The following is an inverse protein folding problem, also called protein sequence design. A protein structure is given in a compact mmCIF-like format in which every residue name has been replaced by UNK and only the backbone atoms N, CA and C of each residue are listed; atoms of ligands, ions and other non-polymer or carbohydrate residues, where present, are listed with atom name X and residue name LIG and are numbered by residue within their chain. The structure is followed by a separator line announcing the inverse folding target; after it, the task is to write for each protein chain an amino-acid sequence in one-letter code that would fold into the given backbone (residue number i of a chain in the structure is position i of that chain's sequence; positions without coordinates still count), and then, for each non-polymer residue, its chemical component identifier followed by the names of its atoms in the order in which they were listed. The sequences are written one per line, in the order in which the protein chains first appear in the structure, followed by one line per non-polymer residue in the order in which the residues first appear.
data_IF_553565747607
#
_entry.id   IF_553565747607
#
_cell.length_a   1.000
_cell.length_b   1.000
_cell.length_c   1.000
_cell.angle_alpha   90.00
_cell.angle_beta   90.00
_cell.angle_gamma   90.00
#
_symmetry.space_group_name_H-M   'P 1'
#
loop_
_entity.id
_entity.type
_entity.pdbx_description
1 polymer ?
#
# COMPACT_ATOMS: atom_id res chain seq x y z
N UNK A 1 12.04 12.86 36.78
CA UNK A 1 12.67 14.17 37.02
C UNK A 1 14.20 13.61 36.79
N UNK A 2 14.81 12.94 35.84
CA UNK A 2 16.29 12.18 35.14
C UNK A 2 17.01 13.67 35.34
N UNK A 3 16.95 14.72 34.72
CA UNK A 3 17.93 15.99 34.78
C UNK A 3 17.79 16.83 35.51
N UNK A 4 17.01 16.52 36.75
CA UNK A 4 16.99 17.68 37.85
C UNK A 4 17.01 19.34 37.56
N UNK A 5 16.04 19.60 36.73
CA UNK A 5 16.09 21.02 36.42
C UNK A 5 14.72 21.43 35.75
N UNK A 6 14.61 22.45 36.59
CA UNK A 6 13.25 23.09 36.18
C UNK A 6 12.72 23.58 35.28
N UNK A 7 13.75 23.82 34.15
CA UNK A 7 12.93 24.63 32.81
C UNK A 7 13.45 23.79 31.70
N UNK A 8 12.49 23.62 30.92
CA UNK A 8 12.53 22.81 29.43
C UNK A 8 13.56 23.48 28.72
N UNK A 9 13.86 24.52 28.66
CA UNK A 9 15.48 25.33 28.03
C UNK A 9 15.98 24.65 28.80
N UNK A 10 16.85 24.17 29.55
CA UNK A 10 17.97 23.18 30.57
C UNK A 10 17.80 22.61 30.55
N UNK A 11 16.98 21.56 29.30
CA UNK A 11 17.31 20.16 29.09
C UNK A 11 18.53 19.90 28.50
N UNK A 12 20.05 18.91 28.56
CA UNK A 12 20.73 18.84 27.27
C UNK A 12 20.13 17.99 25.87
N UNK A 13 19.08 17.85 26.18
CA UNK A 13 18.57 17.41 25.13
C UNK A 13 17.87 18.42 24.39
N UNK A 14 17.92 18.59 22.62
CA UNK A 14 16.36 19.52 21.75
C UNK A 14 15.24 18.74 22.27
N UNK A 15 14.28 19.27 23.01
CA UNK A 15 13.12 18.92 23.78
C UNK A 15 12.32 18.98 22.52
N UNK A 16 12.31 20.39 21.78
CA UNK A 16 11.57 20.66 20.37
C UNK A 16 11.64 19.49 19.08
N UNK A 17 12.98 18.80 19.26
CA UNK A 17 13.34 17.40 17.85
C UNK A 17 12.66 16.34 19.03
N UNK A 18 12.51 16.21 19.92
CA UNK A 18 12.24 15.25 20.70
C UNK A 18 10.54 14.93 20.50
N UNK A 19 9.86 16.11 20.79
CA UNK A 19 8.83 16.62 21.04
C UNK A 19 7.55 16.27 19.47
N UNK A 20 8.78 16.96 18.45
CA UNK A 20 8.30 16.52 16.83
C UNK A 20 8.46 15.04 16.54
N UNK A 21 9.16 14.37 16.90
CA UNK A 21 9.14 12.96 16.83
C UNK A 21 8.33 12.10 17.22
N UNK A 22 7.93 12.45 18.62
CA UNK A 22 6.83 12.14 19.22
C UNK A 22 5.38 12.16 18.54
N UNK A 23 5.34 13.56 18.02
CA UNK A 23 4.10 14.19 16.89
C UNK A 23 4.11 13.19 15.83
N UNK A 24 5.02 13.29 15.03
CA UNK A 24 5.50 12.01 14.12
C UNK A 24 4.76 10.58 14.74
N UNK A 25 5.55 10.57 15.30
CA UNK A 25 4.68 8.70 16.14
C UNK A 25 3.65 8.54 16.16
N UNK A 26 2.61 9.62 16.85
CA UNK A 26 1.69 9.66 17.01
C UNK A 26 0.65 9.74 15.50
N UNK A 27 1.17 10.14 14.95
CA UNK A 27 0.00 10.55 13.70
C UNK A 27 0.75 9.33 12.61
N UNK A 28 1.58 8.36 12.53
CA UNK A 28 1.60 7.66 11.85
C UNK A 28 1.14 6.77 12.44
N UNK A 29 0.63 6.21 13.49
CA UNK A 29 0.23 5.14 14.46
C UNK A 29 -1.40 5.38 14.12
N UNK A 30 -1.73 6.67 14.13
CA UNK A 30 -3.41 6.63 13.92
C UNK A 30 -3.71 6.62 12.23
N UNK A 31 -3.01 6.56 12.00
CA UNK A 31 -2.84 6.61 10.13
C UNK A 31 -3.13 4.96 9.71
N UNK A 32 -1.86 4.83 10.16
CA UNK A 32 -2.14 2.94 10.34
C UNK A 32 -3.11 2.36 10.50
N UNK A 33 -3.53 2.43 11.94
CA UNK A 33 -4.84 2.34 12.56
C UNK A 33 -6.21 2.31 11.76
N UNK A 34 -6.04 3.49 11.40
CA UNK A 34 -7.13 4.03 10.20
C UNK A 34 -7.73 3.13 8.73
N UNK A 35 -6.26 3.70 8.59
CA UNK A 35 -5.90 2.94 7.00
C UNK A 35 -6.36 1.07 6.79
N UNK A 36 -5.73 0.65 8.14
CA UNK A 36 -6.12 -0.64 8.25
C UNK A 36 -7.43 -1.50 8.60
N UNK A 37 -8.54 -0.29 8.84
CA UNK A 37 -9.60 -0.61 8.91
C UNK A 37 -10.53 -0.38 7.14
N UNK A 38 -10.28 0.65 6.86
CA UNK A 38 -10.61 0.86 5.84
C UNK A 38 -10.51 -0.33 4.91
N UNK A 39 -9.42 -0.97 5.11
CA UNK A 39 -8.98 -2.08 4.46
C UNK A 39 -9.56 -3.12 4.47
N UNK A 40 -9.96 -3.80 6.04
CA UNK A 40 -10.86 -4.26 5.93
C UNK A 40 -12.26 -4.18 5.51
N UNK A 41 -12.85 -3.17 5.84
CA UNK A 41 -14.10 -2.69 4.82
C UNK A 41 -14.03 -3.18 3.58
N UNK A 42 -13.02 -2.78 2.78
CA UNK A 42 -12.82 -2.94 1.71
C UNK A 42 -12.93 -4.61 1.09
N UNK A 43 -11.55 -5.59 1.97
CA UNK A 43 -11.80 -6.51 1.82
C UNK A 43 -13.29 -7.74 2.09
N UNK A 44 -13.90 -7.00 2.93
CA UNK A 44 -15.21 -7.19 3.16
C UNK A 44 -16.23 -6.91 2.13
N UNK A 45 -16.09 -5.96 1.63
CA UNK A 45 -16.92 -6.02 -0.17
C UNK A 45 -16.57 -6.60 -1.01
N UNK A 46 -15.17 -6.99 -1.06
CA UNK A 46 -14.70 -7.84 -2.30
C UNK A 46 -14.97 -9.26 -1.85
N UNK A 47 -15.08 -9.48 -0.49
CA UNK A 47 -15.71 -11.30 -0.63
C UNK A 47 -17.10 -11.13 -0.66
N UNK A 48 -18.17 -10.06 -0.35
CA UNK A 48 -19.38 -9.97 -0.48
C UNK A 48 -19.28 -10.47 -1.95
N UNK A 49 -19.01 -9.58 -3.46
CA UNK A 49 -18.85 -9.41 -4.17
C UNK A 49 -18.50 -11.01 -5.18
N UNK A 50 -17.41 -11.22 -4.61
CA UNK A 50 -16.54 -12.52 -4.69
C UNK A 50 -18.00 -13.94 -4.93
N UNK A 51 -18.76 -13.93 -3.64
CA UNK A 51 -19.91 -14.99 -3.46
C UNK A 51 -20.77 -14.76 -4.37
N UNK A 52 -21.08 -13.09 -4.49
CA UNK A 52 -22.25 -13.02 -5.68
C UNK A 52 -21.62 -13.72 -6.97
N UNK A 53 -20.70 -13.04 -7.32
CA UNK A 53 -19.73 -13.27 -9.00
C UNK A 53 -19.96 -14.99 -9.31
N UNK A 54 -20.21 -16.02 -8.14
CA UNK A 54 -20.45 -17.43 -9.13
C UNK A 54 -21.68 -17.67 -9.85
N UNK A 55 -22.43 -16.95 -9.47
CA UNK A 55 -24.04 -16.70 -9.88
C UNK A 55 -23.75 -16.03 -11.56
N UNK A 56 -22.63 -14.96 -11.68
CA UNK A 56 -22.27 -14.02 -12.85
C UNK A 56 -20.98 -14.50 -13.69
N UNK A 57 -21.38 -14.56 -14.78
CA UNK A 57 -20.02 -14.83 -15.73
C UNK A 57 -19.70 -13.20 -15.99
N UNK A 58 -20.17 -12.68 -16.24
CA UNK A 58 -19.74 -11.14 -16.40
C UNK A 58 -19.31 -10.57 -15.14
N UNK A 59 -19.26 -11.03 -13.60
CA UNK A 59 -18.40 -10.43 -13.24
C UNK A 59 -17.47 -11.25 -12.50
N UNK A 60 -17.12 -12.38 -13.21
CA UNK A 60 -15.93 -13.34 -13.11
C UNK A 60 -15.02 -12.87 -13.80
N UNK A 61 -15.45 -12.36 -15.15
CA UNK A 61 -14.99 -12.42 -16.17
C UNK A 61 -13.86 -10.57 -15.84
N UNK A 62 -14.62 -9.67 -15.46
CA UNK A 62 -14.27 -8.75 -14.87
C UNK A 62 -13.54 -8.43 -13.82
N UNK A 63 -13.32 -9.78 -13.12
CA UNK A 63 -12.51 -10.17 -11.91
C UNK A 63 -11.22 -10.25 -12.66
N UNK A 64 -11.53 -11.44 -13.25
CA UNK A 64 -9.98 -11.65 -14.16
C UNK A 64 -9.32 -10.54 -14.29
N UNK A 65 -10.11 -10.02 -15.68
CA UNK A 65 -9.46 -9.06 -16.52
C UNK A 65 -8.74 -7.52 -15.25
N UNK A 66 -9.95 -7.23 -14.87
CA UNK A 66 -8.36 -6.02 -13.56
C UNK A 66 -7.51 -7.05 -12.48
N UNK A 67 -7.44 -7.95 -12.48
CA UNK A 67 -6.04 -9.35 -11.68
C UNK A 67 -5.36 -9.29 -13.00
N UNK A 68 -5.39 -9.06 -14.45
CA UNK A 68 -4.23 -9.32 -15.34
C UNK A 68 -4.00 -8.47 -16.06
N UNK A 69 -5.05 -6.78 -15.42
CA UNK A 69 -4.67 -5.42 -15.77
C UNK A 69 -4.20 -4.74 -14.51
N UNK A 70 -3.67 -5.44 -13.81
CA UNK A 70 -2.86 -5.20 -12.02
C UNK A 70 -3.78 -3.75 -11.43
N UNK A 71 -5.16 -3.99 -12.07
CA UNK A 71 -5.87 -2.92 -11.65
C UNK A 71 -7.21 -3.07 -9.76
N UNK A 72 -7.20 -4.85 -9.84
CA UNK A 72 -7.77 -5.11 -8.65
C UNK A 72 -7.09 -4.51 -7.43
N UNK A 73 -8.20 -4.39 -6.43
CA UNK A 73 -7.22 -3.62 -4.96
C UNK A 73 -6.40 -4.76 -4.34
N UNK A 74 -5.76 -5.53 -4.44
CA UNK A 74 -4.98 -5.94 -4.31
C UNK A 74 -3.72 -5.64 -4.48
N UNK A 75 -3.30 -5.57 -6.10
CA UNK A 75 -2.58 -4.67 -6.82
C UNK A 75 -2.28 -3.30 -6.48
N UNK A 76 -3.83 -2.46 -6.28
CA UNK A 76 -3.69 -1.05 -5.87
C UNK A 76 -2.87 -1.25 -4.19
N UNK A 77 -3.09 -2.01 -3.47
CA UNK A 77 -2.66 -2.16 -2.15
C UNK A 77 -0.89 -2.37 -2.13
N UNK A 78 -0.88 -3.23 -2.67
CA UNK A 78 0.69 -3.33 -2.57
C UNK A 78 1.77 -2.26 -3.16
N UNK A 79 0.91 -1.39 -4.46
CA UNK A 79 1.37 -0.19 -4.67
C UNK A 79 1.81 0.81 -3.80
N UNK A 80 0.74 0.66 -2.78
CA UNK A 80 0.65 2.06 -2.11
C UNK A 80 1.44 1.49 -0.80
N UNK A 81 1.30 0.12 -0.50
CA UNK A 81 2.10 0.05 0.91
C UNK A 81 3.64 0.47 0.15
N UNK A 82 4.39 0.20 -1.00
CA UNK A 82 5.63 0.21 -1.34
C UNK A 82 5.59 1.61 -1.71
N UNK A 83 4.95 2.14 -2.24
CA UNK A 83 5.17 3.75 -1.98
C UNK A 83 4.86 4.37 -0.37
N UNK A 84 4.32 4.28 0.27
CA UNK A 84 4.59 4.81 1.35
C UNK A 84 5.96 4.46 2.28
N UNK A 85 6.24 2.75 1.92
CA UNK A 85 7.35 2.66 2.73
C UNK A 85 8.78 3.39 2.06
N UNK A 86 8.42 3.50 0.79
CA UNK A 86 9.80 4.75 -0.13
C UNK A 86 9.25 5.70 0.92
N UNK A 87 7.92 6.13 0.99
CA UNK A 87 7.94 7.77 1.85
C UNK A 87 8.51 7.76 2.51
N UNK A 88 8.32 6.66 3.72
CA UNK A 88 8.98 6.95 4.71
C UNK A 88 10.43 6.29 4.84
N UNK A 89 11.29 5.89 4.09
CA UNK A 89 12.48 5.76 4.19
C UNK A 89 13.31 7.10 3.58
N UNK A 90 12.50 7.52 2.93
CA UNK A 90 12.95 8.69 2.06
C UNK A 90 13.22 9.84 2.93
N UNK A 91 11.71 10.14 3.93
CA UNK A 91 12.01 11.08 4.76
C UNK A 91 12.78 11.01 5.68
N UNK A 92 13.18 9.67 6.06
CA UNK A 92 14.06 9.45 7.31
C UNK A 92 15.31 9.55 6.98
N UNK A 93 15.53 9.07 5.36
CA UNK A 93 16.91 10.04 4.94
C UNK A 93 17.61 11.32 4.63
N UNK A 94 16.28 11.96 4.44
CA UNK A 94 16.65 13.56 4.43
C UNK A 94 16.44 13.94 5.90
N UNK A 95 15.72 13.63 6.77
CA UNK A 95 16.07 13.76 8.18
C UNK A 95 17.25 13.65 8.82
N UNK A 96 17.80 12.56 8.36
CA UNK A 96 19.21 12.23 8.81
C UNK A 96 20.60 12.86 8.27
N UNK A 97 20.63 13.73 7.15
CA UNK A 97 20.88 14.45 6.39
C UNK A 97 20.77 15.42 7.28
N UNK A 98 19.98 16.19 7.33
CA UNK A 98 19.59 17.38 7.72
C UNK A 98 20.10 17.95 9.06
N UNK A 99 19.87 16.89 10.37
CA UNK A 99 20.89 16.07 11.38
C UNK A 99 22.21 16.29 11.32
N UNK A 100 22.82 15.25 10.67
CA UNK A 100 24.25 15.35 10.71
C UNK A 100 25.37 16.96 9.44
N UNK A 101 24.77 17.19 9.14
CA UNK A 101 25.30 18.89 8.07
C UNK A 101 25.02 20.09 8.45
N UNK A 102 23.64 19.79 9.62
CA UNK A 102 23.08 21.25 9.75
C UNK A 102 24.15 21.63 10.94
N UNK A 103 25.07 22.36 11.23
CA UNK A 103 25.15 23.25 12.80
C UNK A 103 24.06 24.27 13.04
N UNK A 104 23.63 23.29 14.72
CA UNK A 104 22.58 24.37 15.25
C UNK A 104 21.96 25.66 15.64
N UNK A 105 23.40 26.27 15.09
CA UNK A 105 23.61 27.67 15.79
C UNK A 105 23.19 28.49 14.37
N UNK A 106 22.97 27.45 12.69
CA UNK A 106 22.74 28.17 11.36
C UNK A 106 21.92 27.92 10.93
N UNK A 107 20.53 27.23 11.41
CA UNK A 107 19.45 26.33 11.24
C UNK A 107 18.34 26.75 9.75
N UNK A 108 18.76 28.19 9.14
CA UNK A 108 17.33 29.07 8.54
C UNK A 108 18.74 29.49 7.31
N UNK A 109 20.15 29.15 7.09
CA UNK A 109 20.77 29.49 6.24
C UNK A 109 21.61 28.07 5.49
N UNK A 110 21.75 27.07 5.65
CA UNK A 110 22.51 26.56 4.90
C UNK A 110 21.47 25.84 4.31
N UNK A 111 21.56 25.54 2.99
CA UNK A 111 20.95 24.42 1.72
C UNK A 111 22.23 23.10 1.80
N UNK A 112 20.99 22.13 1.74
CA UNK A 112 21.74 20.73 1.83
C UNK A 112 22.37 20.88 -0.02
N UNK A 113 23.36 20.31 -0.15
CA UNK A 113 24.11 20.73 -1.37
C UNK A 113 23.26 19.79 -2.34
N UNK A 114 23.39 20.39 -3.39
CA UNK A 114 22.55 19.24 -4.52
C UNK A 114 22.85 17.85 -4.93
N UNK A 115 24.21 17.72 -4.48
CA UNK A 115 24.89 16.20 -5.11
C UNK A 115 24.67 15.42 -4.15
N UNK A 116 24.26 15.92 -2.69
CA UNK A 116 23.54 14.57 -1.96
C UNK A 116 21.92 14.25 -2.41
N UNK A 117 21.33 15.14 -2.61
CA UNK A 117 19.70 14.82 -3.48
C UNK A 117 19.98 13.86 -5.10
N UNK A 118 21.03 14.11 -5.25
CA UNK A 118 21.09 13.38 -6.57
C UNK A 118 21.50 11.91 -6.85
N UNK A 119 21.92 11.52 -5.61
CA UNK A 119 21.90 9.76 -4.74
C UNK A 119 21.01 9.54 -4.03
N UNK A 120 19.58 9.74 -4.01
CA UNK A 120 18.24 9.60 -3.16
C UNK A 120 18.30 8.33 -3.97
N UNK A 121 17.41 7.40 -3.55
CA UNK A 121 16.90 6.13 -3.95
C UNK A 121 16.06 6.26 -4.90
N UNK A 122 16.03 6.12 -6.20
CA UNK A 122 14.26 6.78 -6.78
C UNK A 122 13.85 5.59 -6.58
N UNK A 123 12.39 5.79 -6.39
CA UNK A 123 11.03 5.05 -6.45
C UNK A 123 11.02 3.34 -7.79
N UNK A 124 11.72 2.61 -7.32
CA UNK A 124 10.82 1.34 -8.47
C UNK A 124 10.37 0.55 -7.53
N UNK A 125 9.19 0.47 -8.59
CA UNK A 125 8.18 -0.43 -8.02
C UNK A 125 8.27 -2.09 -8.41
N UNK A 126 8.38 -2.91 -7.74
CA UNK A 126 8.35 -4.09 -7.86
C UNK A 126 7.04 -4.61 -8.01
N UNK A 127 6.32 -4.94 -9.17
CA UNK A 127 4.87 -5.88 -9.00
C UNK A 127 5.18 -7.17 -8.75
N UNK A 128 4.21 -7.48 -7.36
CA UNK A 128 3.64 -8.89 -7.65
C UNK A 128 4.34 -9.91 -8.78
N UNK A 129 5.26 -10.75 -8.48
CA UNK A 129 5.31 -12.17 -9.79
C UNK A 129 3.83 -12.65 -10.14
N UNK A 130 3.48 -12.83 -11.16
CA UNK A 130 2.31 -14.06 -11.42
C UNK A 130 2.01 -15.08 -10.86
N UNK A 131 3.43 -15.51 -10.17
CA UNK A 131 3.61 -17.17 -9.49
C UNK A 131 2.80 -16.75 -8.06
N UNK A 132 2.58 -15.33 -7.59
CA UNK A 132 2.27 -15.04 -6.36
C UNK A 132 0.30 -14.71 -6.62
N UNK A 133 0.23 -14.69 -7.57
CA UNK A 133 -1.23 -14.12 -7.91
C UNK A 133 -2.29 -15.12 -8.47
N UNK A 134 -1.20 -16.39 -8.60
CA UNK A 134 -1.79 -17.51 -8.97
C UNK A 134 -3.27 -17.94 -8.40
N UNK A 135 -3.13 -18.08 -7.08
CA UNK A 135 -4.41 -18.30 -6.09
C UNK A 135 -5.68 -17.48 -6.22
N UNK A 136 -5.41 -16.36 -6.85
CA UNK A 136 -6.32 -15.19 -7.05
C UNK A 136 -6.97 -15.59 -8.65
N UNK A 137 -6.45 -15.88 -9.15
CA UNK A 137 -6.91 -15.89 -11.08
C UNK A 137 -7.47 -18.04 -10.47
N UNK A 138 -6.96 -18.41 -10.26
CA UNK A 138 -7.88 -19.95 -10.54
C UNK A 138 -9.17 -20.29 -10.21
N UNK A 139 -9.63 -19.82 -8.97
CA UNK A 139 -10.72 -19.95 -8.36
C UNK A 139 -11.69 -19.47 -9.70
N UNK A 140 -11.63 -18.26 -10.15
CA UNK A 140 -12.68 -17.15 -10.88
C UNK A 140 -12.71 -17.99 -12.60
N UNK A 141 -11.69 -18.31 -12.69
CA UNK A 141 -11.40 -19.22 -14.59
C UNK A 141 -12.11 -20.34 -14.15
N UNK A 142 -11.61 -21.58 -13.20
CA UNK A 142 -12.39 -22.46 -13.19
C UNK A 142 -13.93 -22.49 -13.03
N UNK A 143 -14.55 -21.50 -12.49
CA UNK A 143 -15.77 -21.28 -12.07
C UNK A 143 -16.92 -20.81 -14.01
N UNK A 144 -15.51 -20.14 -14.42
CA UNK A 144 -16.07 -19.35 -15.91
C UNK A 144 -15.89 -20.47 -16.94
N UNK A 145 -14.95 -21.73 -16.79
CA UNK A 145 -15.32 -22.56 -17.16
C UNK A 145 -16.20 -23.65 -17.11
N UNK A 146 -16.96 -24.41 -15.87
CA UNK A 146 -18.32 -24.40 -15.85
C UNK A 146 -19.26 -23.68 -16.69
N UNK A 147 -19.44 -22.32 -16.70
CA UNK A 147 -19.98 -21.67 -17.12
C UNK A 147 -19.80 -21.98 -18.75
N UNK A 148 -18.84 -22.17 -19.36
CA UNK A 148 -18.86 -22.51 -21.01
C UNK A 148 -19.28 -23.98 -20.90
N UNK A 149 -18.89 -24.69 -19.98
CA UNK A 149 -19.31 -26.02 -20.55
C UNK A 149 -20.94 -25.94 -20.38
N UNK A 150 -21.62 -25.40 -19.17
CA UNK A 150 -22.91 -25.30 -19.18
C UNK A 150 -23.35 -24.83 -20.49
N UNK A 151 -23.00 -23.90 -21.05
CA UNK A 151 -23.94 -23.10 -22.10
C UNK A 151 -23.55 -24.16 -23.26
N UNK A 152 -22.15 -24.62 -23.60
CA UNK A 152 -22.23 -25.27 -24.71
C UNK A 152 -23.38 -26.84 -24.57
N UNK A 153 -23.73 -27.22 -23.30
CA UNK A 153 -24.40 -28.00 -23.03
C UNK A 153 -25.80 -27.97 -23.27
N UNK A 154 -26.19 -26.82 -22.47
CA UNK A 154 -27.43 -26.21 -23.16
C UNK A 154 -27.81 -26.01 -24.92
N UNK A 155 -26.62 -25.81 -25.44
CA UNK A 155 -26.62 -25.25 -26.61
C UNK A 155 -26.77 -26.84 -27.44
N UNK A 156 -26.08 -27.42 -27.16
CA UNK A 156 -25.95 -28.75 -27.80
C UNK A 156 -27.79 -29.94 -27.39
N UNK A 157 -27.93 -29.30 -26.04
CA UNK A 157 -28.77 -30.52 -26.07
C UNK A 157 -30.36 -29.56 -26.78
N UNK A 158 -30.19 -27.94 -26.80
CA UNK A 158 -31.53 -27.24 -27.98
C UNK A 158 -31.27 -27.81 -29.47
N UNK A 159 -30.17 -28.07 -29.61
CA UNK A 159 -29.78 -28.58 -31.01
C UNK A 159 -30.57 -30.65 -31.31
N UNK A 160 -31.02 -30.59 -30.62
CA UNK A 160 -31.33 -32.50 -30.59
C UNK A 160 -32.72 -32.60 -30.50
N UNK A 161 -33.54 -31.41 -29.95
CA UNK A 161 -35.18 -31.39 -30.00
C UNK A 161 -35.43 -31.03 -30.94
N UNK A 162 -34.62 -29.92 -31.91
CA UNK A 162 -35.19 -29.39 -33.21
C UNK A 162 -35.04 -30.60 -34.32
#
# INVERSE_FOLDING_TARGET
AEYGVSRVEDLPVNWRGVLMQEGERITSEVFTQQYAKLMQIAEQQNQLVSKVAWFSPYLLANKLSSIFAATNADSFLHYENAAEQFRFNFIKQLNQMHAEQIDHAHDREQKVSNEHLANLQQFDYQSPTLQAELNLIYPPLLILLGWLIIGVLLLSCSRNEV
#
